data_IF_574374367904
#
_entry.id   IF_574374367904
#
_cell.length_a   1.000
_cell.length_b   1.000
_cell.length_c   1.000
_cell.angle_alpha   90.00
_cell.angle_beta   90.00
_cell.angle_gamma   90.00
#
_symmetry.space_group_name_H-M   'P 1'
#
loop_
_entity.id
_entity.type
_entity.pdbx_description
1 polymer ?
#
# COMPACT_ATOMS: atom_id res chain seq x y z
N UNK A 1 -11.94 13.17 22.82
CA UNK A 1 -11.56 12.22 21.45
C UNK A 1 -12.03 10.66 22.21
N UNK A 2 -12.91 9.77 21.66
CA UNK A 2 -13.79 8.64 21.55
C UNK A 2 -13.27 8.03 22.29
N UNK A 3 -12.23 7.11 23.24
CA UNK A 3 -11.16 5.94 23.63
C UNK A 3 -11.60 4.66 22.95
N UNK A 4 -12.66 4.59 22.42
CA UNK A 4 -13.31 3.22 21.16
C UNK A 4 -13.16 3.66 20.33
N UNK A 5 -12.69 4.54 19.52
CA UNK A 5 -12.22 4.64 18.05
C UNK A 5 -11.10 3.74 17.17
N UNK A 6 -11.54 2.83 16.48
CA UNK A 6 -10.35 2.43 15.66
C UNK A 6 -9.14 3.01 15.32
N UNK A 7 -8.26 2.73 15.02
CA UNK A 7 -7.24 3.45 14.44
C UNK A 7 -6.07 2.57 13.26
N UNK A 8 -6.12 3.42 12.26
CA UNK A 8 -5.71 2.46 11.03
C UNK A 8 -4.61 3.71 10.36
N UNK A 9 -3.45 2.66 10.44
CA UNK A 9 -2.08 3.97 9.37
C UNK A 9 -2.12 3.46 8.85
N UNK A 10 -2.15 4.27 7.37
CA UNK A 10 -1.98 4.29 5.62
C UNK A 10 -0.75 4.55 5.17
N UNK A 11 -0.17 4.08 4.71
CA UNK A 11 1.46 4.77 3.93
C UNK A 11 0.78 5.03 2.95
N UNK A 12 1.75 5.65 1.94
CA UNK A 12 1.97 6.46 0.82
C UNK A 12 0.36 7.01 0.71
N UNK A 13 0.36 8.03 0.98
CA UNK A 13 -1.20 8.36 1.48
C UNK A 13 -1.55 9.78 1.36
N UNK A 14 -0.68 10.48 0.24
CA UNK A 14 -0.72 11.30 0.21
C UNK A 14 -1.52 11.50 -1.40
N UNK A 15 -2.16 10.62 -2.23
CA UNK A 15 -1.97 10.29 -3.73
C UNK A 15 -2.27 9.26 -3.81
N UNK A 16 -3.60 9.10 -4.79
CA UNK A 16 -3.90 7.54 -5.84
C UNK A 16 -4.44 6.43 -4.79
N UNK A 17 -3.49 5.34 -4.71
CA UNK A 17 -4.93 3.98 -3.83
C UNK A 17 -4.43 4.72 -2.11
N UNK A 18 -3.40 5.26 -1.78
CA UNK A 18 -3.64 5.56 -0.56
C UNK A 18 -4.06 6.88 0.40
N UNK A 19 -4.39 7.53 -0.72
CA UNK A 19 -5.63 8.84 -0.09
C UNK A 19 -6.74 7.99 -0.59
N UNK A 20 -7.54 7.16 -1.29
CA UNK A 20 -8.40 6.45 -1.61
C UNK A 20 -8.83 5.62 -0.45
N UNK A 21 -7.59 4.56 0.21
CA UNK A 21 -7.82 4.13 1.31
C UNK A 21 -7.95 5.13 2.20
N UNK A 22 -7.45 6.28 2.79
CA UNK A 22 -7.37 7.13 3.86
C UNK A 22 -9.20 7.46 3.86
N UNK A 23 -9.66 8.12 2.97
CA UNK A 23 -10.90 8.23 2.80
C UNK A 23 -12.07 7.37 3.22
N UNK A 24 -11.63 5.99 2.62
CA UNK A 24 -12.55 4.84 2.94
C UNK A 24 -12.73 4.80 4.39
N UNK A 25 -11.64 4.48 5.20
CA UNK A 25 -11.39 3.99 6.49
C UNK A 25 -11.79 5.34 7.48
N UNK A 26 -11.98 6.30 7.03
CA UNK A 26 -12.25 7.51 7.45
C UNK A 26 -13.93 7.10 7.26
N UNK A 27 -14.28 7.38 6.51
CA UNK A 27 -15.79 6.64 5.87
C UNK A 27 -16.62 5.90 6.96
N UNK A 28 -15.58 4.60 6.97
CA UNK A 28 -15.88 3.49 7.88
C UNK A 28 -15.80 4.11 9.43
N UNK A 29 -15.59 5.18 9.89
CA UNK A 29 -15.78 5.71 11.30
C UNK A 29 -14.39 5.76 11.63
N UNK A 30 -12.74 5.00 11.24
CA UNK A 30 -11.92 4.95 11.68
C UNK A 30 -10.97 6.31 12.42
N UNK A 31 -10.06 6.28 12.78
CA UNK A 31 -9.32 7.85 12.90
C UNK A 31 -8.36 7.14 11.44
N UNK A 32 -8.47 8.26 10.65
CA UNK A 32 -7.29 7.68 9.22
C UNK A 32 -6.23 8.21 9.74
N UNK A 33 -5.06 8.03 9.76
CA UNK A 33 -3.29 8.28 9.79
C UNK A 33 -3.14 7.91 8.41
N UNK A 34 -2.22 9.19 7.71
CA UNK A 34 -1.65 9.05 6.73
C UNK A 34 -0.56 9.61 7.04
N UNK A 35 0.83 8.52 6.25
CA UNK A 35 2.11 8.82 6.28
C UNK A 35 2.74 8.82 4.75
N UNK A 36 2.87 9.85 4.64
CA UNK A 36 3.88 9.85 3.03
C UNK A 36 5.01 11.01 3.35
N UNK A 37 5.81 10.97 2.20
CA UNK A 37 6.89 12.28 1.98
C UNK A 37 6.21 13.40 1.09
N UNK A 38 5.14 13.25 0.90
CA UNK A 38 4.67 14.43 0.27
C UNK A 38 3.84 14.80 1.16
N UNK A 39 4.44 16.43 1.42
CA UNK A 39 3.43 17.63 2.43
C UNK A 39 2.08 17.53 1.61
N UNK A 40 1.35 17.25 0.64
CA UNK A 40 0.11 17.37 -0.10
C UNK A 40 -0.73 16.60 0.68
N UNK A 41 -0.12 15.60 1.35
CA UNK A 41 -0.57 14.34 2.49
C UNK A 41 -1.58 14.68 3.53
N UNK A 42 -1.55 16.43 3.94
CA UNK A 42 -2.67 17.31 4.73
C UNK A 42 -3.46 17.63 4.53
N UNK A 43 -3.30 17.84 2.71
CA UNK A 43 -4.85 18.10 2.15
C UNK A 43 -5.91 17.35 2.48
N UNK A 44 -5.50 15.71 2.32
CA UNK A 44 -6.51 14.35 2.31
C UNK A 44 -6.76 14.69 3.65
N UNK A 45 -5.92 14.91 4.29
CA UNK A 45 -6.31 14.81 6.17
C UNK A 45 -7.17 15.83 6.33
N UNK A 46 -7.30 17.27 6.05
CA UNK A 46 -8.30 18.31 6.27
C UNK A 46 -9.62 18.15 5.13
N UNK A 47 -9.32 17.61 4.27
CA UNK A 47 -10.70 16.91 3.74
C UNK A 47 -11.59 16.23 4.42
N UNK A 48 -10.92 14.92 4.58
CA UNK A 48 -11.30 13.81 5.82
C UNK A 48 -12.29 14.74 6.71
N UNK A 49 -11.46 15.38 7.75
CA UNK A 49 -11.96 16.57 8.70
C UNK A 49 -13.09 17.58 8.46
N UNK A 50 -13.44 17.99 7.58
CA UNK A 50 -13.90 18.81 7.03
C UNK A 50 -15.53 18.08 6.42
N UNK A 51 -15.34 16.66 6.19
CA UNK A 51 -16.55 15.97 6.09
C UNK A 51 -17.06 15.25 7.60
N UNK A 52 -16.62 15.39 8.72
CA UNK A 52 -16.99 14.98 9.79
C UNK A 52 -15.96 13.50 10.14
N UNK A 53 -15.13 13.55 9.36
CA UNK A 53 -14.42 12.06 9.80
C UNK A 53 -12.99 12.49 10.65
N UNK A 54 -12.14 11.68 11.08
CA UNK A 54 -10.87 11.89 12.08
C UNK A 54 -9.65 11.41 10.64
N UNK A 55 -9.35 12.69 10.57
CA UNK A 55 -7.73 12.44 9.32
C UNK A 55 -6.57 13.30 10.37
N UNK A 56 -5.43 12.42 10.05
CA UNK A 56 -4.12 13.16 10.67
C UNK A 56 -3.43 12.75 9.69
N UNK A 57 -2.59 13.69 8.88
CA UNK A 57 -1.12 13.21 8.36
C UNK A 57 0.36 13.46 9.04
N UNK A 58 1.09 12.23 8.89
CA UNK A 58 2.27 12.81 9.43
C UNK A 58 2.95 12.45 8.17
N UNK A 59 4.51 13.16 7.95
CA UNK A 59 5.13 13.27 6.71
C UNK A 59 6.22 12.68 7.47
N UNK A 60 6.71 11.38 6.49
CA UNK A 60 7.69 10.72 6.77
C UNK A 60 7.82 9.28 5.70
N UNK A 61 9.19 9.63 5.53
CA UNK A 61 10.05 8.62 4.55
C UNK A 61 9.47 7.10 5.28
N UNK A 62 9.06 6.20 4.56
CA UNK A 62 9.34 4.80 4.87
C UNK A 62 10.79 3.93 4.91
N UNK A 63 11.62 4.83 4.78
CA UNK A 63 12.74 3.94 4.52
C UNK A 63 13.71 4.95 5.33
N UNK A 64 13.32 5.52 6.11
CA UNK A 64 13.74 6.54 7.43
C UNK A 64 13.21 5.45 8.78
N UNK A 65 14.13 4.70 9.24
CA UNK A 65 13.55 3.74 10.08
C UNK A 65 13.62 4.86 11.68
N UNK A 66 14.19 6.02 12.10
CA UNK A 66 14.10 6.73 12.99
C UNK A 66 12.57 7.82 12.52
N UNK A 67 12.19 8.15 11.50
CA UNK A 67 11.31 8.64 11.40
C UNK A 67 9.60 7.73 11.87
N UNK A 68 10.09 6.65 11.01
CA UNK A 68 8.97 5.58 11.14
C UNK A 68 8.86 5.31 12.64
N UNK A 69 9.52 5.21 13.45
CA UNK A 69 9.97 5.06 14.92
C UNK A 69 9.02 5.70 15.58
N UNK A 70 8.97 7.33 15.23
CA UNK A 70 8.94 8.47 15.80
C UNK A 70 6.94 8.43 15.56
N UNK A 71 6.73 8.30 14.14
CA UNK A 71 5.20 8.45 13.81
C UNK A 71 4.43 7.21 14.52
N UNK A 72 4.68 6.06 14.08
CA UNK A 72 4.21 4.92 14.88
C UNK A 72 4.07 5.39 16.39
N UNK A 73 4.98 5.73 17.28
CA UNK A 73 5.03 5.93 18.61
C UNK A 73 4.01 7.26 19.20
N UNK A 74 4.17 8.31 17.93
CA UNK A 74 3.36 9.72 18.15
C UNK A 74 1.72 8.89 18.28
N UNK A 75 1.34 8.09 17.29
CA UNK A 75 -0.07 7.66 16.72
C UNK A 75 -0.27 6.35 18.27
N UNK A 76 0.65 5.50 18.46
CA UNK A 76 0.24 5.21 19.67
C UNK A 76 0.30 5.33 20.82
N UNK A 77 0.68 7.03 21.31
CA UNK A 77 0.77 7.49 22.48
C UNK A 77 -1.05 8.06 22.40
N UNK A 78 -1.06 8.71 21.07
CA UNK A 78 -2.08 9.54 20.67
C UNK A 78 -3.45 9.13 21.32
N UNK A 79 -3.44 7.54 20.64
CA UNK A 79 -4.59 6.90 20.47
C UNK A 79 -4.73 5.69 21.25
N UNK A 80 -3.81 5.33 21.79
CA UNK A 80 -3.29 3.70 22.90
C UNK A 80 -3.68 2.73 22.11
N UNK A 81 -3.78 2.81 21.07
CA UNK A 81 -4.33 1.47 20.31
C UNK A 81 -3.35 1.87 18.70
N UNK A 82 -3.20 0.69 17.74
CA UNK A 82 -3.22 0.64 16.22
C UNK A 82 -4.15 -0.46 15.55
N UNK A 83 -4.97 -0.26 15.44
CA UNK A 83 -5.93 -1.58 14.86
C UNK A 83 -5.71 -2.13 13.04
N UNK A 84 -5.39 -0.92 12.34
CA UNK A 84 -5.26 -1.53 11.37
C UNK A 84 -3.78 -0.73 10.30
N UNK A 85 -2.98 -1.69 9.91
CA UNK A 85 -1.62 -1.41 9.14
C UNK A 85 -2.04 -1.54 7.84
N UNK A 86 -2.21 -0.13 6.73
CA UNK A 86 -1.78 -0.29 4.90
C UNK A 86 -0.39 0.10 4.50
N UNK A 87 0.13 -1.17 4.35
CA UNK A 87 1.38 -0.60 4.09
C UNK A 87 1.23 -1.20 2.46
N UNK A 88 1.43 0.56 1.85
CA UNK A 88 0.81 0.96 0.59
C UNK A 88 1.77 1.87 -0.43
N UNK A 89 3.28 2.57 0.68
CA UNK A 89 3.92 3.53 -0.24
C UNK A 89 5.18 1.77 -0.73
N UNK A 90 5.02 2.94 -1.68
CA UNK A 90 6.46 2.11 -3.08
C UNK A 90 6.50 3.04 -3.95
N UNK A 91 7.45 2.64 -4.80
CA UNK A 91 8.31 3.32 -6.12
C UNK A 91 8.23 2.38 -6.99
N UNK A 92 7.62 2.01 -8.42
CA UNK A 92 8.40 1.48 -9.72
C UNK A 92 9.55 1.65 -10.20
N UNK A 93 10.67 0.68 -10.43
CA UNK A 93 11.66 0.72 -11.61
C UNK A 93 11.10 -0.06 -12.31
N UNK A 94 11.39 0.98 -13.76
CA UNK A 94 11.07 0.28 -15.15
C UNK A 94 12.21 0.28 -15.90
N UNK A 95 13.20 -0.35 -15.96
CA UNK A 95 14.34 -0.10 -17.00
C UNK A 95 15.05 -1.57 -16.66
N UNK A 96 15.45 -1.75 -18.24
CA UNK A 96 16.68 -3.05 -18.59
C UNK A 96 17.28 -3.37 -17.28
N UNK A 97 17.63 -4.70 -17.28
CA UNK A 97 17.99 -5.36 -16.09
C UNK A 97 19.34 -4.64 -15.60
N UNK A 98 19.83 -5.19 -16.55
CA UNK A 98 21.74 -5.08 -16.63
C UNK A 98 22.37 -3.03 -16.89
N UNK A 99 20.88 -2.00 -16.80
CA UNK A 99 21.17 -1.19 -16.45
C UNK A 99 20.53 -0.31 -15.21
N UNK A 100 20.34 -1.15 -14.46
CA UNK A 100 19.94 -0.67 -13.30
C UNK A 100 21.38 -0.46 -12.32
N UNK A 101 21.26 0.17 -11.65
CA UNK A 101 22.60 0.93 -10.80
C UNK A 101 22.46 0.09 -9.26
N UNK A 102 22.90 0.39 -8.74
CA UNK A 102 23.24 -0.48 -7.00
C UNK A 102 21.97 0.48 -6.38
N UNK A 103 22.43 2.04 -6.21
CA UNK A 103 21.84 2.93 -5.98
C UNK A 103 20.17 2.80 -5.84
N UNK A 104 19.75 2.05 -7.19
CA UNK A 104 18.55 2.03 -7.65
C UNK A 104 18.03 0.85 -7.30
N UNK A 105 18.87 -0.26 -7.05
CA UNK A 105 17.95 -1.17 -6.34
C UNK A 105 18.31 -1.27 -4.80
N UNK A 106 19.26 -0.54 -4.56
CA UNK A 106 19.17 0.04 -2.40
C UNK A 106 18.28 0.45 -2.58
N UNK A 107 17.52 1.68 -3.13
CA UNK A 107 16.42 3.00 -3.10
C UNK A 107 15.15 1.83 -3.22
N UNK A 108 14.90 1.10 -4.00
CA UNK A 108 13.57 0.68 -4.83
C UNK A 108 13.50 -0.42 -3.09
N UNK A 109 14.06 -1.33 -3.21
CA UNK A 109 14.15 -2.27 -2.03
C UNK A 109 13.80 -1.34 -0.67
N UNK A 110 14.64 -0.23 0.01
CA UNK A 110 14.63 0.28 0.79
C UNK A 110 12.87 0.94 0.75
N UNK A 111 12.64 1.27 0.09
CA UNK A 111 10.88 1.65 -0.04
C UNK A 111 10.14 0.84 0.09
N UNK A 112 10.01 -0.22 -0.84
CA UNK A 112 9.48 -1.03 -1.40
C UNK A 112 8.88 -2.25 -0.39
N UNK A 113 10.08 -2.82 0.65
CA UNK A 113 10.22 -4.10 1.02
C UNK A 113 11.00 -3.39 2.84
N UNK A 114 11.45 -2.37 2.86
CA UNK A 114 12.31 -2.37 4.19
C UNK A 114 11.43 -1.67 5.02
N UNK A 115 10.20 -0.29 3.94
CA UNK A 115 9.50 0.51 4.78
C UNK A 115 8.44 -0.57 5.00
N UNK A 116 8.02 -1.69 4.36
CA UNK A 116 7.21 -2.80 5.29
C UNK A 116 7.37 -2.92 6.26
N UNK A 117 8.46 -3.49 6.30
CA UNK A 117 9.18 -4.56 7.38
C UNK A 117 9.28 -3.52 8.47
N UNK A 118 9.43 -1.59 8.14
CA UNK A 118 9.74 -0.84 9.71
C UNK A 118 8.27 -0.62 10.23
N UNK A 119 7.50 -0.58 9.54
CA UNK A 119 5.68 -0.23 9.39
C UNK A 119 5.16 -1.58 10.66
N UNK A 120 5.89 -2.61 9.59
CA UNK A 120 4.89 -3.63 11.07
C UNK A 120 6.39 -3.95 11.94
N UNK A 121 7.55 -4.10 12.09
CA UNK A 121 8.07 -4.03 13.48
C UNK A 121 7.77 -3.16 14.10
N UNK A 122 7.81 -1.68 14.16
CA UNK A 122 7.03 -1.27 14.93
C UNK A 122 5.60 -0.82 15.28
N UNK A 123 5.07 -1.22 14.91
CA UNK A 123 3.30 -1.27 14.74
C UNK A 123 2.65 -3.13 15.81
N UNK A 124 3.63 -3.48 15.50
CA UNK A 124 3.31 -4.88 16.64
C UNK A 124 3.33 -4.76 17.50
N UNK A 125 4.00 -4.26 18.35
CA UNK A 125 4.35 -3.87 19.70
C UNK A 125 2.60 -3.65 20.26
N UNK A 126 2.02 -2.91 20.07
CA UNK A 126 0.51 -2.38 19.81
C UNK A 126 -0.78 -3.50 19.55
N UNK A 127 -0.38 -4.14 18.55
CA UNK A 127 -1.37 -5.21 18.10
C UNK A 127 -0.81 -6.73 18.85
N UNK A 128 0.01 -6.49 19.36
CA UNK A 128 0.00 -8.34 20.49
C UNK A 128 -0.32 -7.78 21.21
N UNK A 129 -0.17 -6.68 22.49
CA UNK A 129 -0.77 -6.17 23.43
C UNK A 129 -2.43 -6.21 23.09
N UNK A 130 -2.92 -5.89 21.96
CA UNK A 130 -4.61 -5.42 22.06
C UNK A 130 -4.86 -7.16 21.79
N UNK A 131 -4.17 -7.80 21.71
CA UNK A 131 -4.63 -9.31 21.00
C UNK A 131 -5.54 -9.17 19.90
N UNK A 132 -5.24 -7.69 19.01
CA UNK A 132 -6.05 -8.02 17.57
C UNK A 132 -5.12 -6.70 16.64
N UNK A 133 -5.76 -7.09 15.65
CA UNK A 133 -4.60 -6.00 14.32
C UNK A 133 -4.58 -7.00 12.98
N UNK A 134 -5.12 -5.84 12.55
CA UNK A 134 -5.35 -5.92 10.44
C UNK A 134 -3.77 -5.81 10.28
N UNK A 135 -3.03 -6.25 9.11
CA UNK A 135 -1.95 -6.14 8.42
C UNK A 135 -2.35 -6.07 6.97
N UNK A 136 -2.47 -5.03 6.15
CA UNK A 136 -2.42 -5.34 4.72
C UNK A 136 -1.61 -4.71 4.02
N UNK A 137 -0.56 -5.51 3.34
CA UNK A 137 0.61 -4.98 2.18
C UNK A 137 -0.07 -5.08 0.82
N UNK A 138 0.46 -4.04 0.43
CA UNK A 138 0.60 -3.44 -1.29
C UNK A 138 1.47 -4.76 -2.12
N UNK A 139 1.06 -6.19 -2.48
CA UNK A 139 1.73 -6.10 -3.43
C UNK A 139 1.84 -5.48 -5.09
N UNK A 140 1.23 -7.05 -6.09
CA UNK A 140 1.23 -6.16 -7.54
C UNK A 140 1.20 -7.42 -8.69
N UNK A 141 0.10 -7.54 -9.66
CA UNK A 141 0.28 -8.96 -10.72
C UNK A 141 2.00 -8.87 -10.84
N UNK A 142 2.55 -7.69 -10.51
CA UNK A 142 4.25 -8.25 -10.93
C UNK A 142 4.85 -8.85 -9.99
N UNK A 143 4.25 -9.68 -8.81
CA UNK A 143 4.73 -10.04 -7.66
C UNK A 143 4.34 -11.55 -8.59
N UNK A 144 3.58 -11.70 -9.50
CA UNK A 144 2.56 -13.20 -9.97
C UNK A 144 3.02 -13.21 -11.14
N UNK A 145 3.67 -12.59 -12.19
CA UNK A 145 3.72 -12.60 -13.43
C UNK A 145 4.77 -11.94 -14.08
N UNK A 146 6.05 -12.46 -14.93
CA UNK A 146 6.97 -11.80 -15.48
C UNK A 146 6.38 -10.43 -16.71
N UNK A 147 7.15 -9.19 -16.24
CA UNK A 147 6.89 -8.22 -17.18
C UNK A 147 8.11 -7.73 -17.58
N UNK A 148 8.24 -7.26 -18.81
CA UNK A 148 9.96 -6.57 -19.36
C UNK A 148 9.81 -5.50 -18.41
N UNK A 149 11.17 -5.59 -18.31
CA UNK A 149 12.05 -4.05 -17.59
C UNK A 149 11.54 -4.22 -16.02
N UNK A 150 10.43 -4.96 -15.31
CA UNK A 150 10.28 -4.58 -13.74
C UNK A 150 10.66 -5.67 -13.20
N UNK A 151 12.38 -6.02 -13.91
CA UNK A 151 12.23 -7.13 -12.52
C UNK A 151 12.60 -6.63 -11.69
N UNK A 152 13.13 -5.75 -10.66
CA UNK A 152 13.34 -5.35 -9.70
C UNK A 152 12.12 -4.82 -8.80
N UNK A 153 10.90 -4.39 -9.07
CA UNK A 153 9.47 -4.31 -8.78
C UNK A 153 8.91 -5.57 -8.69
N UNK A 154 9.10 -5.84 -9.33
CA UNK A 154 8.48 -7.66 -9.26
C UNK A 154 9.40 -8.43 -8.12
N UNK A 155 10.64 -8.45 -8.23
CA UNK A 155 10.96 -9.36 -7.30
C UNK A 155 10.81 -8.54 -5.73
N UNK A 156 10.52 -7.21 -5.41
CA UNK A 156 10.40 -6.37 -4.73
C UNK A 156 8.73 -6.71 -3.97
N UNK A 157 7.72 -7.00 -4.91
CA UNK A 157 6.03 -7.24 -4.89
C UNK A 157 5.91 -8.38 -4.25
N UNK A 158 6.64 -9.51 -5.27
CA UNK A 158 6.77 -11.22 -4.52
C UNK A 158 7.90 -11.16 -3.51
N UNK A 159 8.33 -10.55 -2.84
CA UNK A 159 8.97 -10.54 -1.67
C UNK A 159 8.04 -10.39 -0.77
N UNK A 160 6.87 -9.45 -0.91
CA UNK A 160 5.86 -8.75 0.42
C UNK A 160 5.12 -9.50 0.28
N UNK A 161 4.49 -10.28 -0.78
CA UNK A 161 3.35 -11.56 -0.72
C UNK A 161 4.02 -12.91 0.28
N UNK A 162 5.08 -13.43 -0.20
CA UNK A 162 5.81 -14.10 0.47
C UNK A 162 6.57 -13.51 2.01
N UNK A 163 6.51 -12.47 2.45
CA UNK A 163 6.79 -11.96 4.05
C UNK A 163 5.15 -11.91 4.56
N UNK A 164 4.28 -11.31 3.49
CA UNK A 164 2.26 -11.45 4.17
C UNK A 164 2.38 -12.71 4.70
N UNK A 165 2.69 -14.05 3.78
CA UNK A 165 2.55 -15.78 4.33
C UNK A 165 2.95 -16.07 5.85
N UNK A 166 4.39 -15.63 5.99
CA UNK A 166 5.24 -15.83 7.20
C UNK A 166 4.56 -14.93 8.23
N UNK A 167 4.29 -13.50 8.17
CA UNK A 167 3.73 -13.23 8.91
C UNK A 167 2.68 -13.35 9.64
N UNK A 168 1.71 -13.82 8.95
CA UNK A 168 0.12 -14.01 8.90
C UNK A 168 0.52 -15.70 9.81
N UNK A 169 1.51 -16.84 10.19
CA UNK A 169 1.65 -17.69 10.65
C UNK A 169 2.27 -17.17 11.85
N UNK A 170 3.04 -16.23 11.82
CA UNK A 170 3.81 -16.06 13.02
C UNK A 170 3.14 -14.97 14.00
N UNK A 171 1.82 -14.48 13.57
CA UNK A 171 1.09 -13.59 14.35
C UNK A 171 -0.69 -14.07 14.70
N UNK A 172 -0.72 -15.07 14.36
CA UNK A 172 -1.82 -15.96 14.31
C UNK A 172 -2.56 -15.94 16.11
N UNK A 173 -0.44 -16.66 16.85
CA UNK A 173 -1.34 -16.57 18.13
C UNK A 173 -1.57 -15.14 18.79
N UNK A 174 -1.55 -14.04 18.73
CA UNK A 174 -1.74 -12.54 18.48
C UNK A 174 -3.33 -12.19 18.35
N UNK A 175 -3.78 -13.10 17.53
CA UNK A 175 -5.28 -12.73 16.97
C UNK A 175 -4.80 -11.50 16.16
N UNK A 176 -3.72 -11.51 15.05
CA UNK A 176 -3.76 -10.48 14.18
C UNK A 176 -3.40 -11.03 12.80
N UNK A 177 -4.25 -10.27 12.06
CA UNK A 177 -4.44 -11.21 10.28
C UNK A 177 -3.80 -10.13 9.65
N UNK A 178 -3.17 -10.68 8.65
CA UNK A 178 -1.73 -10.38 7.85
C UNK A 178 -2.76 -10.78 6.50
N UNK A 179 -2.82 -10.19 5.40
CA UNK A 179 -2.78 -10.21 4.31
C UNK A 179 -2.25 -9.43 3.01
N UNK A 180 -2.01 -9.62 1.59
CA UNK A 180 -1.81 -8.94 0.91
C UNK A 180 -2.99 -8.36 -0.56
N UNK A 181 -2.54 -7.05 -0.52
CA UNK A 181 -3.62 -7.03 -1.80
C UNK A 181 -2.62 -6.89 -3.36
N UNK A 182 -2.77 -7.42 -4.28
CA UNK A 182 -1.91 -7.48 -5.53
C UNK A 182 -3.02 -6.40 -6.90
N UNK A 183 -3.09 -5.51 -7.14
CA UNK A 183 -3.98 -4.70 -8.08
C UNK A 183 -3.26 -4.89 -9.32
N UNK A 184 -4.01 -4.98 -10.16
CA UNK A 184 -3.51 -4.51 -11.72
C UNK A 184 -3.12 -3.10 -12.47
N UNK A 185 -3.47 -2.49 -13.33
CA UNK A 185 -3.14 -1.11 -13.59
C UNK A 185 -4.55 -0.19 -12.76
N UNK A 186 -3.95 0.44 -12.29
CA UNK A 186 -5.20 1.46 -11.44
C UNK A 186 -4.57 3.08 -11.54
N UNK A 187 -5.12 4.17 -12.20
CA UNK A 187 -5.07 5.08 -12.49
C UNK A 187 -4.77 6.12 -11.16
N UNK A 188 -3.45 6.37 -11.24
CA UNK A 188 -2.42 6.71 -10.52
C UNK A 188 -1.45 7.72 -10.59
N UNK A 189 -0.92 8.86 -10.56
CA UNK A 189 0.32 9.71 -10.59
C UNK A 189 1.40 8.41 -11.18
N UNK A 190 1.44 7.10 -10.41
CA UNK A 190 2.62 6.43 -9.95
C UNK A 190 2.25 5.73 -11.88
N UNK A 191 1.16 5.05 -12.36
CA UNK A 191 1.23 4.29 -13.42
C UNK A 191 1.09 5.69 -14.53
N UNK A 192 0.58 6.59 -14.33
CA UNK A 192 0.70 8.04 -15.68
C UNK A 192 2.39 8.04 -15.56
N UNK A 193 3.05 8.31 -14.56
CA UNK A 193 4.56 8.87 -14.44
C UNK A 193 5.42 7.46 -15.43
N UNK A 194 4.97 6.31 -15.03
CA UNK A 194 5.59 4.66 -15.54
C UNK A 194 5.42 5.05 -17.16
N UNK A 195 4.18 5.29 -17.86
CA UNK A 195 3.64 4.77 -18.69
C UNK A 195 4.42 6.44 -19.66
N UNK A 196 4.52 7.84 -19.01
CA UNK A 196 5.08 8.75 -19.82
C UNK A 196 6.37 8.38 -19.68
N UNK A 197 7.47 7.80 -19.03
CA UNK A 197 8.93 7.32 -19.06
C UNK A 197 8.78 6.10 -19.93
N UNK A 198 7.84 5.28 -20.18
CA UNK A 198 7.71 4.50 -21.53
C UNK A 198 8.13 4.85 -22.77
N UNK A 199 6.91 5.98 -22.71
CA UNK A 199 6.27 6.66 -23.74
C UNK A 199 8.22 7.51 -24.58
N UNK A 200 8.48 8.27 -23.51
CA UNK A 200 9.67 8.48 -23.94
C UNK A 200 10.24 8.05 -24.73
N UNK A 201 10.67 6.72 -23.96
CA UNK A 201 12.11 5.15 -23.96
C UNK A 201 12.12 5.20 -25.09
N UNK A 202 10.57 4.55 -25.68
CA UNK A 202 10.39 3.64 -26.87
C UNK A 202 9.45 4.82 -28.13
N UNK A 203 9.91 5.77 -27.88
CA UNK A 203 8.83 7.03 -28.66
C UNK A 203 7.73 6.45 -29.28
N UNK A 204 7.08 5.91 -28.21
CA UNK A 204 5.87 5.52 -28.75
C UNK A 204 4.60 6.68 -27.91
N UNK A 205 3.94 6.77 -28.57
CA UNK A 205 2.70 7.88 -28.25
C UNK A 205 2.21 7.42 -26.93
N UNK A 206 2.19 7.97 -25.68
CA UNK A 206 1.25 8.02 -24.78
C UNK A 206 0.10 7.16 -24.46
N UNK A 207 -0.58 7.88 -25.26
CA UNK A 207 -2.49 6.65 -25.85
C UNK A 207 -2.42 5.56 -26.02
N UNK A 208 -1.20 5.58 -27.02
CA UNK A 208 -0.67 4.05 -27.20
C UNK A 208 -0.26 3.25 -26.14
N UNK A 209 0.73 3.53 -26.12
CA UNK A 209 0.98 2.89 -24.06
C UNK A 209 0.34 2.47 -23.22
N UNK A 210 -0.59 3.52 -23.15
CA UNK A 210 -1.67 3.24 -22.38
C UNK A 210 -2.96 2.25 -22.47
N UNK A 211 -3.40 2.16 -24.21
CA UNK A 211 -4.21 1.61 -24.75
C UNK A 211 -3.96 0.08 -24.57
N UNK A 212 -1.91 -0.30 -24.42
CA UNK A 212 -1.53 -1.86 -24.90
C UNK A 212 -1.59 -2.41 -22.87
N UNK A 213 -1.33 -1.50 -22.03
CA UNK A 213 -1.29 -1.75 -20.72
C UNK A 213 -3.19 -1.94 -20.56
N UNK A 214 -4.17 -1.07 -21.03
CA UNK A 214 -5.90 -1.37 -20.50
C UNK A 214 -5.75 -2.78 -21.07
N UNK A 215 -5.56 -3.03 -22.31
CA UNK A 215 -5.53 -3.95 -23.28
C UNK A 215 -4.84 -5.53 -22.25
N UNK A 216 -3.88 -5.44 -20.84
CA UNK A 216 -3.41 -6.83 -20.35
C UNK A 216 -4.66 -6.94 -19.42
N UNK A 217 -5.86 -5.93 -18.73
CA UNK A 217 -6.81 -6.16 -18.41
C UNK A 217 -8.05 -6.74 -18.79
N UNK A 218 -9.16 -7.59 -18.60
CA UNK A 218 -10.13 -7.98 -19.11
C UNK A 218 -11.41 -6.74 -19.53
N UNK A 219 -11.45 -6.21 -19.11
CA UNK A 219 -11.98 -5.21 -18.78
C UNK A 219 -11.49 -3.81 -19.96
N UNK A 220 -10.69 -4.01 -19.94
CA UNK A 220 -9.50 -2.91 -20.98
C UNK A 220 -9.85 -1.61 -20.38
N UNK A 221 -9.47 -1.53 -19.24
CA UNK A 221 -9.33 -0.16 -18.40
C UNK A 221 -8.48 -0.40 -17.68
N UNK A 222 -8.07 1.14 -16.65
CA UNK A 222 -7.67 1.20 -15.47
C UNK A 222 -8.56 1.17 -14.33
N UNK A 223 -8.00 0.43 -13.35
CA UNK A 223 -9.60 0.63 -11.92
C UNK A 223 -9.18 1.99 -11.51
N UNK A 224 -10.26 2.75 -10.94
CA UNK A 224 -10.35 3.82 -10.22
C UNK A 224 -9.44 3.29 -8.92
N UNK A 225 -8.65 4.24 -7.97
CA UNK A 225 -8.09 4.00 -7.04
C UNK A 225 -9.19 3.38 -5.60
N UNK A 226 -10.54 3.21 -5.96
CA UNK A 226 -11.10 3.77 -4.97
C UNK A 226 -11.99 1.90 -5.07
N UNK A 227 -11.65 1.09 -6.17
CA UNK A 227 -11.89 -0.16 -6.48
C UNK A 227 -11.06 -0.72 -6.08
N UNK A 228 -9.80 -0.41 -5.35
CA UNK A 228 -8.57 -0.77 -4.88
C UNK A 228 -8.58 -0.81 -3.00
N UNK A 229 -9.12 0.76 -2.79
CA UNK A 229 -9.42 0.95 -1.18
C UNK A 229 -10.55 0.17 -0.47
N UNK A 230 -11.65 0.15 -1.32
CA UNK A 230 -12.74 -1.01 -0.74
C UNK A 230 -12.23 -2.27 -0.88
N UNK A 231 -12.01 -3.47 -0.79
CA UNK A 231 -11.56 -4.08 -1.59
C UNK A 231 -10.20 -4.55 0.31
N UNK A 232 -9.29 -3.27 0.25
CA UNK A 232 -8.14 -3.32 1.13
C UNK A 232 -9.09 -2.98 2.40
N UNK A 233 -10.56 -2.18 2.66
CA UNK A 233 -11.48 -2.08 3.68
C UNK A 233 -11.76 -3.42 3.78
N UNK A 234 -12.42 -3.88 3.44
CA UNK A 234 -12.68 -5.20 3.10
C UNK A 234 -11.71 -6.43 4.12
N UNK A 235 -10.66 -6.71 3.43
CA UNK A 235 -9.44 -7.34 4.31
C UNK A 235 -9.64 -6.70 6.00
N UNK A 236 -9.36 -5.68 6.57
CA UNK A 236 -9.46 -4.84 7.75
C UNK A 236 -10.68 -4.93 7.92
N UNK A 237 -11.88 -5.44 7.51
CA UNK A 237 -13.16 -5.34 8.59
C UNK A 237 -13.53 -6.99 9.31
N UNK A 238 -14.34 -7.12 9.76
CA UNK A 238 -15.10 -8.23 10.58
C UNK A 238 -15.32 -9.19 9.29
N UNK A 239 -15.77 -8.60 8.54
CA UNK A 239 -16.61 -9.81 7.44
C UNK A 239 -15.28 -10.90 6.82
N UNK A 240 -14.09 -10.27 6.98
CA UNK A 240 -12.60 -10.76 6.74
C UNK A 240 -12.12 -12.02 7.42
N UNK A 241 -12.94 -11.89 8.53
CA UNK A 241 -12.15 -12.36 9.86
C UNK A 241 -11.56 -13.92 9.73
N UNK A 242 -12.39 -14.65 9.14
CA UNK A 242 -11.97 -16.06 8.68
C UNK A 242 -10.34 -16.14 7.46
N UNK A 243 -9.93 -14.54 7.08
CA UNK A 243 -8.90 -14.52 6.38
C UNK A 243 -7.71 -14.15 6.50
N UNK A 244 -6.06 -14.81 6.66
CA UNK A 244 -5.00 -14.79 7.17
C UNK A 244 -4.35 -15.46 5.99
N UNK A 245 -3.04 -14.72 5.85
CA UNK A 245 -1.97 -14.71 4.56
C UNK A 245 -2.43 -15.40 3.36
N UNK A 246 -4.02 -14.47 2.77
CA UNK A 246 -4.37 -14.63 1.65
C UNK A 246 -3.88 -13.08 0.94
N UNK A 247 -3.41 -13.44 0.22
CA UNK A 247 -3.04 -12.80 -1.29
C UNK A 247 -4.19 -12.39 -2.45
N UNK A 248 -4.63 -11.03 -2.69
CA UNK A 248 -5.85 -11.26 -3.08
C UNK A 248 -5.63 -10.28 -4.41
N UNK A 249 -5.23 -11.04 -6.00
CA UNK A 249 -5.83 -10.02 -7.00
C UNK A 249 -6.96 -9.26 -7.35
N UNK A 250 -6.55 -8.47 -7.44
CA UNK A 250 -7.76 -7.15 -7.94
C UNK A 250 -7.25 -5.99 -9.13
N UNK A 251 -7.22 -7.56 -10.14
CA UNK A 251 -6.24 -7.10 -11.38
C UNK A 251 -7.17 -7.03 -12.07
N UNK A 252 -8.30 -7.16 -12.42
CA UNK A 252 -9.43 -7.36 -13.43
C UNK A 252 -9.03 -8.58 -14.61
N UNK A 253 -8.75 -9.63 -13.92
CA UNK A 253 -8.30 -10.94 -14.38
C UNK A 253 -6.98 -10.97 -15.29
N UNK A 254 -5.52 -10.41 -15.41
CA UNK A 254 -4.93 -9.61 -15.64
C UNK A 254 -3.77 -11.22 -15.84
N UNK A 255 -3.69 -11.68 -14.36
CA UNK A 255 -2.85 -12.79 -13.91
C UNK A 255 -3.56 -14.59 -14.42
N UNK A 256 -5.19 -14.34 -14.93
CA UNK A 256 -5.99 -15.31 -14.95
C UNK A 256 -6.07 -15.97 -16.32
N UNK A 257 -5.03 -15.77 -17.44
CA UNK A 257 -4.52 -15.52 -18.85
C UNK A 257 -3.69 -16.38 -18.67
#
# INVERSE_FOLDING_TARGET
MSPDKKVAIITGSARGIGAATMKVFAQHGYASIGLDILPEGENIAREINQQGGEGLFLQCDVADERRVKECVKFVGDRYGRIDVLVNNAGVVLVKPFDEISWEEFQRTTNINLGGHFLLCKYVLPFMKQQKSGVIINMGSVSGHVGQTDHVMYGATKGAIIAMTRALAWELAPYNVRVNSISPGSVDTPMLRGDIQLESTRTSTPFEKVKQEREAEQAFRRWADPLEIAEPIYFLASEGASFVTGADWLVDCGWVAK
#
